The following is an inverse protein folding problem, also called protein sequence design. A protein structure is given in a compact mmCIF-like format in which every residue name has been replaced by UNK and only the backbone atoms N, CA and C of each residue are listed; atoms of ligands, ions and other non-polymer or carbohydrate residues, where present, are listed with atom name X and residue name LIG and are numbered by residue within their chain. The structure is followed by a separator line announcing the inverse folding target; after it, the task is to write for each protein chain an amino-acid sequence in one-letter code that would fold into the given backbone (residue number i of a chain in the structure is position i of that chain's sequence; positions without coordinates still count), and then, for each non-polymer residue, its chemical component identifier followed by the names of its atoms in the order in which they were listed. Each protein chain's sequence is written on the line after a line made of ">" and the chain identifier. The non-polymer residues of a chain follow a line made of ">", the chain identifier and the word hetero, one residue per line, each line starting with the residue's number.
data_IF_065913406372
#
_entry.id   IF_065913406372
#
_cell.length_a   1.000
_cell.length_b   1.000
_cell.length_c   1.000
_cell.angle_alpha   90.00
_cell.angle_beta   90.00
_cell.angle_gamma   90.00
#
_symmetry.space_group_name_H-M   'P 1'
#
loop_
_entity.id
_entity.type
_entity.pdbx_description
1 polymer ?
#
# COMPACT_ATOMS: atom_id res chain seq x y z
N UNK A 1 -34.32 -5.36 -5.80
CA UNK A 1 -35.41 -6.41 -5.04
C UNK A 1 -36.10 -6.05 -4.83
N UNK A 2 -36.37 -5.36 -3.42
CA UNK A 2 -37.62 -4.64 -2.73
C UNK A 2 -38.59 -4.43 -4.02
N UNK A 3 -38.18 -3.42 -5.15
CA UNK A 3 -39.16 -2.95 -6.32
C UNK A 3 -39.59 -4.45 -6.76
N UNK A 4 -39.47 -5.41 -6.79
CA UNK A 4 -39.87 -6.64 -7.81
C UNK A 4 -40.11 -7.24 -7.06
N UNK A 5 -39.77 -7.59 -5.48
CA UNK A 5 -40.26 -8.56 -4.72
C UNK A 5 -40.14 -8.05 -3.15
N UNK A 6 -41.91 -7.30 -2.64
CA UNK A 6 -41.73 -6.59 -1.88
C UNK A 6 -41.44 -7.44 -0.21
N UNK A 7 -40.71 -7.11 0.77
CA UNK A 7 -40.62 -7.85 1.91
C UNK A 7 -42.28 -7.42 2.84
N UNK A 8 -42.35 -6.57 2.34
CA UNK A 8 -43.70 -5.83 3.47
C UNK A 8 -43.28 -5.04 4.70
N UNK A 9 -41.73 -4.95 5.01
CA UNK A 9 -41.55 -4.50 5.65
C UNK A 9 -42.05 -3.54 6.56
N UNK A 10 -42.17 -3.11 7.71
CA UNK A 10 -42.63 -1.28 8.44
C UNK A 10 -41.89 -0.65 7.86
N UNK A 11 -42.01 0.76 8.06
CA UNK A 11 -41.59 2.16 8.10
C UNK A 11 -40.34 1.73 9.01
N UNK A 12 -40.16 1.35 9.88
CA UNK A 12 -38.80 1.04 10.33
C UNK A 12 -37.61 0.02 9.91
N UNK A 13 -38.13 -0.68 9.37
CA UNK A 13 -36.96 -1.63 8.56
C UNK A 13 -36.03 -1.07 7.57
N UNK A 14 -36.27 -0.21 6.79
CA UNK A 14 -35.64 0.10 5.74
C UNK A 14 -34.58 0.30 5.99
N UNK A 15 -34.42 1.75 7.80
CA UNK A 15 -33.44 2.12 7.55
C UNK A 15 -32.36 1.68 8.14
N UNK A 16 -32.56 0.76 9.17
CA UNK A 16 -31.42 -0.43 9.50
C UNK A 16 -30.62 -0.98 8.40
N UNK A 17 -31.86 -1.55 7.62
CA UNK A 17 -31.21 -2.19 6.24
C UNK A 17 -30.02 -1.31 5.39
N UNK A 18 -30.59 -0.18 4.94
CA UNK A 18 -30.00 1.15 4.31
C UNK A 18 -28.92 1.25 5.52
N UNK A 19 -28.44 1.37 6.42
CA UNK A 19 -27.17 1.38 7.65
C UNK A 19 -26.71 0.27 7.26
N UNK A 20 -26.54 -0.96 7.36
CA UNK A 20 -26.02 -2.20 6.73
C UNK A 20 -25.20 -2.10 5.78
N UNK A 21 -26.38 -1.74 4.94
CA UNK A 21 -26.22 -1.92 3.16
C UNK A 21 -24.90 -0.69 2.92
N UNK A 22 -25.00 0.40 3.93
CA UNK A 22 -24.19 1.51 3.32
C UNK A 22 -22.55 1.15 3.94
N UNK A 23 -22.69 0.40 5.06
CA UNK A 23 -21.64 -0.07 5.94
C UNK A 23 -20.64 -0.60 5.50
N UNK A 24 -21.33 -2.00 4.57
CA UNK A 24 -20.94 -3.13 3.48
C UNK A 24 -20.49 -2.65 2.70
N UNK A 25 -21.02 -1.38 1.95
CA UNK A 25 -20.51 -0.49 1.26
C UNK A 25 -19.09 0.23 1.30
N UNK A 26 -19.38 0.79 2.11
CA UNK A 26 -18.20 1.48 2.72
C UNK A 26 -16.77 0.21 2.71
N UNK A 27 -17.08 -0.94 3.39
CA UNK A 27 -16.45 -1.35 3.60
C UNK A 27 -15.64 -2.33 2.23
N UNK A 28 -16.84 -2.44 1.76
CA UNK A 28 -16.52 -3.14 0.13
C UNK A 28 -15.54 -2.10 -0.86
N UNK A 29 -16.12 -1.14 -0.73
CA UNK A 29 -15.01 0.32 -1.80
C UNK A 29 -13.52 0.55 -0.54
N UNK A 30 -13.13 0.08 0.58
CA UNK A 30 -12.61 0.14 0.98
C UNK A 30 -11.48 -0.55 0.05
N UNK A 31 -11.67 -2.05 0.73
CA UNK A 31 -11.14 -3.20 -0.10
C UNK A 31 -11.11 -3.24 -1.42
N UNK A 32 -11.86 -2.90 -2.28
CA UNK A 32 -11.64 -3.21 -3.62
C UNK A 32 -10.60 -1.87 -3.87
N UNK A 33 -10.37 -0.79 -3.48
CA UNK A 33 -9.36 0.68 -3.86
C UNK A 33 -7.85 0.71 -2.95
N UNK A 34 -8.17 -0.53 -2.19
CA UNK A 34 -7.05 -0.93 -1.33
C UNK A 34 -6.53 -1.96 -2.35
N UNK A 35 -7.11 -3.31 -2.69
CA UNK A 35 -6.63 -4.20 -3.45
C UNK A 35 -6.15 -3.56 -4.94
N UNK A 36 -6.84 -2.59 -5.65
CA UNK A 36 -6.64 -1.56 -7.15
C UNK A 36 -5.49 -1.05 -6.90
N UNK A 37 -4.83 -0.49 -5.43
CA UNK A 37 -3.70 0.18 -5.15
C UNK A 37 -2.50 -0.74 -5.11
N UNK A 38 -2.89 -1.99 -4.70
CA UNK A 38 -1.68 -3.12 -4.24
C UNK A 38 -1.47 -3.48 -5.87
N UNK A 39 -2.48 -3.87 -6.66
CA UNK A 39 -1.98 -4.19 -8.04
C UNK A 39 -0.87 -3.21 -8.98
N UNK A 40 -0.75 -2.03 -8.93
CA UNK A 40 -0.54 -1.19 -9.49
C UNK A 40 1.16 -1.57 -8.44
N UNK A 41 1.75 -2.04 -7.09
CA UNK A 41 2.85 -2.58 -6.72
C UNK A 41 3.03 -3.75 -7.17
N UNK A 42 2.29 -4.75 -7.44
CA UNK A 42 2.93 -5.84 -7.93
C UNK A 42 3.09 -5.39 -9.51
N UNK A 43 2.35 -3.97 -10.00
CA UNK A 43 3.21 -4.12 -11.60
C UNK A 43 1.78 -4.87 -12.49
N UNK A 44 0.68 -5.30 -11.85
CA UNK A 44 -0.79 -6.03 -12.60
C UNK A 44 -0.87 -5.00 -13.11
N UNK A 45 -0.95 -3.68 -13.08
CA UNK A 45 -1.45 -2.47 -13.96
C UNK A 45 -0.77 -1.65 -13.69
N UNK A 46 -0.77 -0.37 -14.67
CA UNK A 46 -0.39 0.62 -14.96
C UNK A 46 -0.22 1.41 -13.97
N UNK A 47 1.52 1.49 -13.27
CA UNK A 47 1.66 2.20 -12.27
C UNK A 47 3.51 3.17 -12.12
N UNK A 48 3.79 3.81 -13.51
CA UNK A 48 4.42 5.12 -13.93
C UNK A 48 4.96 5.84 -12.50
N UNK A 49 3.23 6.53 -12.18
CA UNK A 49 3.22 7.27 -11.54
C UNK A 49 3.56 6.88 -9.69
N UNK A 50 3.65 5.44 -9.58
CA UNK A 50 3.78 5.04 -8.28
C UNK A 50 5.31 4.99 -8.47
N UNK A 51 5.53 4.18 -9.44
CA UNK A 51 7.37 4.25 -9.80
C UNK A 51 8.30 5.29 -9.16
N UNK A 52 7.75 6.43 -9.89
CA UNK A 52 8.45 7.67 -9.73
C UNK A 52 8.49 8.14 -8.28
N UNK A 53 7.14 8.19 -7.54
CA UNK A 53 6.90 8.55 -6.44
C UNK A 53 7.94 7.83 -5.55
N UNK A 54 7.76 6.37 -5.47
CA UNK A 54 8.60 5.41 -4.76
C UNK A 54 10.09 5.76 -4.92
N UNK A 55 10.58 6.12 -6.16
CA UNK A 55 11.71 6.36 -6.50
C UNK A 55 12.42 7.86 -5.55
N UNK A 56 11.36 8.85 -5.91
CA UNK A 56 11.91 10.30 -4.99
C UNK A 56 11.94 10.25 -3.67
N UNK A 57 10.62 9.12 -2.95
CA UNK A 57 10.60 8.77 -1.54
C UNK A 57 11.74 8.20 -0.85
N UNK A 58 11.96 7.40 -1.41
CA UNK A 58 13.32 6.57 -1.08
C UNK A 58 14.63 7.74 -1.33
N UNK A 59 14.68 8.00 -2.47
CA UNK A 59 16.16 8.63 -2.13
C UNK A 59 15.92 9.60 -1.11
N UNK A 60 15.06 10.47 -0.73
CA UNK A 60 14.94 11.61 -0.09
C UNK A 60 15.09 11.02 1.29
N UNK A 61 14.48 9.66 1.75
CA UNK A 61 14.69 8.80 2.63
C UNK A 61 16.44 8.54 3.28
N UNK A 62 17.46 7.94 1.70
CA UNK A 62 18.41 8.05 1.84
C UNK A 62 19.61 8.80 1.93
N UNK A 63 18.82 10.07 1.08
CA UNK A 63 19.72 11.32 1.52
C UNK A 63 19.32 11.94 3.17
N UNK A 64 18.45 11.65 3.56
CA UNK A 64 18.31 11.96 5.13
C UNK A 64 18.85 10.53 6.04
N UNK A 65 19.04 9.71 5.96
CA UNK A 65 19.91 8.71 6.59
C UNK A 65 19.07 8.31 7.09
N UNK A 66 17.97 7.63 6.64
CA UNK A 66 16.80 7.06 6.82
C UNK A 66 16.42 5.28 6.49
N UNK A 67 16.15 4.21 7.43
CA UNK A 67 15.65 3.23 6.72
C UNK A 67 14.73 3.47 5.67
N UNK A 68 14.98 2.79 4.44
CA UNK A 68 14.05 2.73 3.31
C UNK A 68 12.32 2.35 3.72
N UNK A 69 12.49 1.12 4.13
CA UNK A 69 11.31 0.62 4.62
C UNK A 69 10.60 0.92 6.43
N UNK A 70 11.26 1.72 6.71
CA UNK A 70 10.64 2.69 8.30
C UNK A 70 11.74 1.59 9.64
N UNK A 71 11.16 1.80 10.84
CA UNK A 71 11.94 0.88 11.69
C UNK A 71 10.65 -0.20 12.14
N UNK A 72 11.04 -1.51 12.72
CA UNK A 72 10.18 -2.31 13.88
C UNK A 72 10.27 -2.68 14.73
N UNK A 73 9.36 -2.88 15.64
CA UNK A 73 9.59 -3.27 17.12
C UNK A 73 10.13 -4.78 16.65
N UNK A 74 9.82 -5.65 16.10
CA UNK A 74 10.02 -7.04 15.66
C UNK A 74 11.66 -7.31 15.77
N UNK A 75 11.86 -8.62 15.97
CA UNK A 75 12.40 -9.72 15.61
C UNK A 75 12.63 -9.64 14.22
N UNK A 76 13.98 -9.89 13.42
CA UNK A 76 13.98 -9.90 11.96
C UNK A 76 13.46 -11.12 11.66
N UNK A 77 13.82 -12.39 12.41
CA UNK A 77 12.69 -13.20 12.53
C UNK A 77 10.94 -13.45 12.74
N UNK A 78 10.48 -12.40 13.13
CA UNK A 78 9.11 -12.29 13.32
C UNK A 78 8.88 -11.43 11.98
N UNK A 79 9.64 -10.22 11.77
CA UNK A 79 9.70 -9.70 10.31
C UNK A 79 9.17 -10.37 9.36
N UNK A 80 10.42 -12.02 8.81
CA UNK A 80 10.55 -12.96 8.27
C UNK A 80 8.94 -13.28 8.46
N UNK A 81 8.45 -13.80 9.26
CA UNK A 81 7.33 -14.17 9.26
C UNK A 81 5.85 -13.28 8.80
N UNK A 82 5.98 -12.28 9.12
CA UNK A 82 5.18 -11.40 8.76
C UNK A 82 5.03 -11.06 7.39
N UNK A 83 6.13 -11.00 6.82
CA UNK A 83 6.24 -10.97 5.50
C UNK A 83 5.44 -11.67 4.39
N UNK A 84 5.85 -13.42 5.21
CA UNK A 84 5.59 -14.31 4.13
C UNK A 84 4.06 -14.42 4.34
N UNK A 85 3.48 -14.19 5.47
CA UNK A 85 1.93 -13.98 5.86
C UNK A 85 1.20 -13.08 5.22
N UNK A 86 1.86 -11.99 4.99
CA UNK A 86 1.11 -10.74 4.06
C UNK A 86 1.89 -10.69 2.75
N UNK A 87 2.72 -11.06 2.31
CA UNK A 87 2.86 -11.04 1.04
C UNK A 87 1.61 -11.97 0.12
N UNK A 88 1.47 -10.49 -1.07
CA UNK A 88 0.19 -11.30 -2.08
C UNK A 88 -1.11 -11.57 -1.66
N UNK A 89 -1.17 -11.17 -0.24
CA UNK A 89 -2.11 -11.60 0.71
C UNK A 89 -3.65 -10.75 -0.42
N UNK A 90 -3.57 -9.57 -1.11
CA UNK A 90 -5.00 -8.74 -2.13
C UNK A 90 -5.21 -9.87 -2.85
N UNK A 91 -4.59 -10.93 -3.23
CA UNK A 91 -5.15 -12.05 -4.25
C UNK A 91 -6.09 -13.06 -3.71
N UNK A 92 -6.48 -12.61 -2.09
CA UNK A 92 -7.28 -13.98 -1.45
C UNK A 92 -8.08 -12.43 -0.49
N UNK A 93 -8.34 -11.46 -0.74
CA UNK A 93 -8.87 -10.58 -0.35
C UNK A 93 -11.34 -10.37 -0.23
N UNK A 94 -11.12 -11.64 -1.23
CA UNK A 94 -12.45 -11.95 -1.25
C UNK A 94 -12.78 -13.14 -0.50
N UNK A 95 -11.71 -13.91 0.49
CA UNK A 95 -12.26 -14.97 1.07
C UNK A 95 -11.55 -14.07 2.64
N UNK A 96 -10.45 -13.83 2.65
CA UNK A 96 -10.15 -13.27 3.90
C UNK A 96 -9.20 -11.45 3.49
N UNK A 97 -9.28 -10.37 4.06
CA UNK A 97 -8.75 -9.12 4.02
C UNK A 97 -7.37 -9.45 5.17
N UNK A 98 -6.54 -9.61 4.68
CA UNK A 98 -5.14 -9.19 5.47
C UNK A 98 -4.07 -8.32 4.59
N UNK A 99 -3.80 -8.02 5.65
CA UNK A 99 -2.83 -6.27 5.62
C UNK A 99 -1.49 -6.09 6.31
N UNK A 100 -0.78 -5.91 5.41
CA UNK A 100 0.88 -5.53 6.14
C UNK A 100 0.67 -4.48 7.16
N UNK A 101 1.17 -5.06 8.19
CA UNK A 101 1.28 -3.68 8.92
C UNK A 101 3.00 -3.83 10.07
N UNK A 102 3.58 -4.69 9.20
CA UNK A 102 5.07 -4.94 9.42
C UNK A 102 6.31 -4.45 8.33
N UNK A 103 6.48 -3.56 9.21
CA UNK A 103 8.04 -2.87 8.59
C UNK A 103 9.02 -3.79 8.64
N UNK A 104 9.29 -3.98 7.26
CA UNK A 104 10.50 -5.75 7.04
C UNK A 104 11.12 -5.09 5.47
N UNK A 105 12.37 -5.53 5.55
CA UNK A 105 13.21 -5.68 4.63
C UNK A 105 12.52 -6.10 3.36
N UNK A 106 12.03 -6.85 3.35
CA UNK A 106 11.67 -8.32 2.29
C UNK A 106 10.41 -7.51 1.58
N UNK A 107 10.64 -6.83 0.34
CA UNK A 107 9.62 -5.90 -0.43
C UNK A 107 10.17 -6.99 -2.04
N UNK A 108 11.40 -7.59 -1.74
CA UNK A 108 11.27 -8.00 -3.55
C UNK A 108 12.23 -7.46 -4.73
N UNK A 109 12.46 -6.41 -3.96
CA UNK A 109 13.40 -5.44 -4.73
C UNK A 109 14.78 -5.24 -5.14
N UNK A 110 15.70 -5.12 -5.72
CA UNK A 110 16.91 -4.42 -5.72
C UNK A 110 16.86 -2.70 -4.63
N UNK A 111 16.88 -2.45 -3.77
CA UNK A 111 17.46 -1.25 -3.04
C UNK A 111 18.69 -0.57 -3.46
N UNK A 112 19.54 -0.92 -3.92
CA UNK A 112 20.65 -0.67 -4.40
C UNK A 112 20.62 1.02 -5.63
N UNK A 113 19.42 0.49 -6.07
CA UNK A 113 18.85 1.90 -7.01
C UNK A 113 18.45 3.08 -6.72
N UNK A 114 17.87 2.71 -4.89
CA UNK A 114 17.90 4.48 -4.53
C UNK A 114 18.89 5.19 -4.19
N UNK A 115 19.87 4.22 -3.39
CA UNK A 115 21.27 4.15 -3.13
C UNK A 115 21.98 5.24 -4.14
N UNK A 116 22.56 4.66 -4.99
CA UNK A 116 22.88 5.13 -6.53
C UNK A 116 22.23 6.27 -7.39
N UNK A 117 20.68 6.32 -6.97
CA UNK A 117 20.46 7.45 -7.52
C UNK A 117 20.51 8.67 -6.91
N UNK A 118 20.88 8.50 -5.21
CA UNK A 118 20.93 9.63 -3.97
C UNK A 118 22.67 9.80 -4.36
N UNK A 119 23.26 8.95 -4.44
CA UNK A 119 24.55 9.57 -5.17
C UNK A 119 24.61 10.46 -5.94
N UNK A 120 23.96 10.19 -7.36
CA UNK A 120 24.00 10.89 -7.94
C UNK A 120 23.30 12.22 -8.07
N UNK A 121 22.17 12.43 -7.51
CA UNK A 121 21.87 13.69 -6.94
C UNK A 121 22.35 14.38 -6.40
N UNK A 122 23.04 13.79 -4.90
CA UNK A 122 24.10 14.93 -3.73
C UNK A 122 25.27 15.11 -5.88
N UNK A 123 26.05 14.42 -6.28
CA UNK A 123 27.20 14.47 -6.91
C UNK A 123 26.64 15.75 -7.65
N UNK A 124 25.86 15.30 -8.23
CA UNK A 124 24.89 16.90 -8.80
C UNK A 124 24.65 18.29 -8.48
N UNK A 125 24.31 17.91 -7.25
CA UNK A 125 23.71 19.12 -6.25
C UNK A 125 25.44 19.86 -5.91
N UNK A 126 26.14 18.97 -5.12
CA UNK A 126 27.66 19.40 -5.24
C UNK A 126 28.50 20.74 -6.56
N UNK A 127 28.64 20.00 -7.68
CA UNK A 127 28.84 20.24 -8.84
C UNK A 127 27.88 21.25 -8.98
N UNK A 128 26.74 21.66 -8.87
CA UNK A 128 26.52 23.01 -9.08
C UNK A 128 26.63 23.98 -7.61
N UNK A 129 27.00 23.72 -6.83
CA UNK A 129 27.20 24.45 -5.21
C UNK A 129 28.79 25.15 -5.70
N UNK A 130 29.57 24.11 -6.56
CA UNK A 130 31.41 24.16 -6.37
C UNK A 130 31.59 24.88 -7.61
N UNK A 131 30.99 24.89 -8.37
CA UNK A 131 30.65 26.16 -10.19
C UNK A 131 30.59 27.25 -9.94
N UNK A 132 30.92 28.27 -8.60
CA UNK A 132 30.45 29.28 -8.55
C UNK A 132 31.02 29.90 -7.78
#
# INVERSE_FOLDING_TARGET
>A
MEKFAPSHVGKGGFASALRLAGAIGIGGGFLYFYQRSILRFYGMSENAREVRMDMREMVDRVKAGQPLYGESQLSPALQGTAARQSRYSALFFGVMPWFNFVNHGQHGVDTAKYYQQAERELEAERLSRGGA
#
